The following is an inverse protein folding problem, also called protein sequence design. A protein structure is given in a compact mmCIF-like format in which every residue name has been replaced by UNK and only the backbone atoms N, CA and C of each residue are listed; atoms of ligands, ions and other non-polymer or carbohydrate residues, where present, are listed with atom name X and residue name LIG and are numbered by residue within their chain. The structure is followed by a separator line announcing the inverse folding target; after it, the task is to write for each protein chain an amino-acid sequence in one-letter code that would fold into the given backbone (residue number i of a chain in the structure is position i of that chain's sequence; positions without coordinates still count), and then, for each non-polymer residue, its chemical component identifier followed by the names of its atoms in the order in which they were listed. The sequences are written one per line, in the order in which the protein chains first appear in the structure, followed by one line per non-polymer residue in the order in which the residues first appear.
data_IF_070169248371
#
_entry.id   IF_070169248371
#
_cell.length_a   1.000
_cell.length_b   1.000
_cell.length_c   1.000
_cell.angle_alpha   90.00
_cell.angle_beta   90.00
_cell.angle_gamma   90.00
#
_symmetry.space_group_name_H-M   'P 1'
#
loop_
_entity.id
_entity.type
_entity.pdbx_description
1 polymer ?
#
# COMPACT_ATOMS: atom_id res chain seq x y z
N UNK A 1 40.47 50.26 4.39
CA UNK A 1 38.91 50.15 3.07
C UNK A 1 38.65 48.67 2.59
N UNK A 2 37.75 48.30 3.84
CA UNK A 2 36.34 47.79 3.08
C UNK A 2 36.49 46.87 1.79
N UNK A 3 36.23 44.99 2.09
CA UNK A 3 34.95 44.89 1.71
C UNK A 3 34.72 43.28 2.40
N UNK A 4 34.66 43.53 4.30
CA UNK A 4 34.10 42.29 4.99
C UNK A 4 32.85 42.26 4.70
N UNK A 5 31.54 42.27 4.04
CA UNK A 5 30.09 42.59 4.21
C UNK A 5 29.64 42.17 3.12
N UNK A 6 29.03 40.74 3.43
CA UNK A 6 27.79 40.13 3.15
C UNK A 6 27.64 38.24 3.00
N UNK A 7 27.72 37.92 4.06
CA UNK A 7 27.01 36.50 4.09
C UNK A 7 26.40 36.31 5.02
N UNK A 8 25.70 37.51 5.62
CA UNK A 8 24.92 37.47 6.45
C UNK A 8 23.54 37.90 6.76
N UNK A 9 23.03 36.86 5.73
CA UNK A 9 21.47 36.93 5.53
C UNK A 9 20.87 35.90 5.60
N UNK A 10 21.42 34.75 6.07
CA UNK A 10 20.65 33.26 6.20
C UNK A 10 20.54 32.91 7.44
N UNK A 11 20.46 33.21 8.63
CA UNK A 11 20.32 32.71 9.73
C UNK A 11 18.93 33.30 10.53
N UNK A 12 18.07 33.02 10.37
CA UNK A 12 16.79 33.54 11.59
C UNK A 12 17.33 33.18 12.84
N UNK A 13 17.48 34.34 14.06
CA UNK A 13 17.93 34.26 14.88
C UNK A 13 16.56 33.54 15.83
N UNK A 14 17.26 32.54 16.00
CA UNK A 14 16.15 31.96 17.06
C UNK A 14 16.00 32.78 18.35
N UNK A 15 14.76 32.86 18.66
CA UNK A 15 14.31 33.30 20.32
C UNK A 15 15.02 32.52 21.14
N UNK A 16 15.81 33.04 21.97
CA UNK A 16 16.29 32.64 23.51
C UNK A 16 15.20 32.73 24.27
N UNK A 17 14.63 31.58 24.62
CA UNK A 17 13.29 30.96 25.49
C UNK A 17 13.26 30.00 25.51
N UNK A 18 14.37 29.22 25.97
CA UNK A 18 14.05 27.40 26.47
C UNK A 18 13.01 27.73 27.93
N UNK A 19 11.38 26.99 27.87
CA UNK A 19 11.56 26.55 29.06
C UNK A 19 12.23 25.44 29.18
N UNK A 20 12.93 25.23 30.22
CA UNK A 20 13.79 23.89 30.54
C UNK A 20 11.84 22.90 30.98
N UNK A 21 12.16 21.78 29.62
CA UNK A 21 11.28 20.92 29.60
C UNK A 21 11.90 20.05 30.56
N UNK A 22 12.77 19.48 31.28
CA UNK A 22 13.13 18.51 32.16
C UNK A 22 12.07 17.23 32.21
N UNK A 23 11.82 16.60 31.05
CA UNK A 23 10.58 15.81 30.99
C UNK A 23 10.67 14.60 29.94
N UNK A 24 11.09 13.42 30.06
CA UNK A 24 11.09 12.78 29.03
C UNK A 24 10.10 12.29 27.81
N UNK A 25 10.32 12.67 26.92
CA UNK A 25 9.75 12.42 25.59
C UNK A 25 9.73 11.77 25.00
N UNK A 26 10.26 10.07 26.20
CA UNK A 26 9.64 9.01 25.67
C UNK A 26 8.43 8.08 26.41
N UNK A 27 8.21 9.34 27.55
CA UNK A 27 6.62 8.67 27.84
C UNK A 27 5.07 9.30 27.36
N UNK A 28 4.80 10.21 26.63
CA UNK A 28 4.07 10.60 25.98
C UNK A 28 3.73 9.90 24.70
N UNK A 29 4.78 9.29 24.66
CA UNK A 29 4.60 8.34 22.72
C UNK A 29 4.01 6.92 23.42
N UNK A 30 3.74 6.31 24.89
CA UNK A 30 3.11 5.14 25.36
C UNK A 30 1.99 5.18 25.76
N UNK A 31 0.93 6.25 25.18
CA UNK A 31 -0.35 5.77 25.26
C UNK A 31 -0.67 5.61 23.52
N UNK A 32 -0.41 4.31 23.05
CA UNK A 32 -0.62 3.22 22.17
C UNK A 32 -2.03 3.29 22.10
N UNK A 33 -2.89 4.26 21.44
CA UNK A 33 -3.86 4.32 21.20
C UNK A 33 -4.01 2.89 20.21
N UNK A 34 -5.18 1.88 20.47
CA UNK A 34 -4.88 1.06 19.46
C UNK A 34 -5.72 1.76 18.05
N UNK A 35 -4.80 0.93 17.09
CA UNK A 35 -4.40 1.18 15.89
C UNK A 35 -3.66 2.29 15.10
N UNK A 36 -2.16 2.84 16.17
CA UNK A 36 -1.44 3.56 15.66
C UNK A 36 -1.40 4.27 14.80
N UNK A 37 -0.76 4.55 13.66
CA UNK A 37 -0.86 5.44 12.41
C UNK A 37 -1.92 4.67 11.00
N UNK A 38 -2.46 3.35 11.66
CA UNK A 38 -3.13 2.83 11.16
C UNK A 38 -4.61 3.62 11.07
N UNK A 39 -4.98 3.75 12.16
CA UNK A 39 -6.29 4.57 12.52
C UNK A 39 -6.66 5.72 11.41
N UNK A 40 -5.47 6.51 11.13
CA UNK A 40 -5.82 7.96 10.30
C UNK A 40 -5.88 7.53 9.12
N UNK A 41 -5.72 6.17 8.58
CA UNK A 41 -5.68 5.94 7.21
C UNK A 41 -7.61 5.79 6.90
N UNK A 42 -7.99 6.75 5.59
CA UNK A 42 -9.10 6.51 5.57
C UNK A 42 -9.95 4.73 5.18
N UNK A 43 -10.38 4.38 6.65
CA UNK A 43 -10.93 3.09 6.47
C UNK A 43 -12.10 3.26 5.23
N UNK A 44 -11.82 2.48 4.04
CA UNK A 44 -12.72 2.27 3.39
C UNK A 44 -13.70 1.99 3.48
N UNK A 45 -14.75 3.11 3.66
CA UNK A 45 -16.34 2.69 3.62
C UNK A 45 -16.97 2.63 3.01
N UNK A 46 -16.46 2.92 1.75
CA UNK A 46 -17.19 2.65 0.62
C UNK A 46 -17.41 1.41 0.26
N UNK A 47 -18.09 0.21 0.37
CA UNK A 47 -17.85 -1.13 0.13
C UNK A 47 -18.65 -0.95 -1.41
N UNK A 48 -18.18 -1.88 -2.60
CA UNK A 48 -19.06 -1.53 -3.55
C UNK A 48 -19.63 -2.98 -3.57
N UNK A 49 -20.55 -2.42 -3.34
CA UNK A 49 -21.90 -3.83 -3.63
C UNK A 49 -22.15 -4.12 -4.54
N UNK A 50 -21.64 -3.85 -5.94
CA UNK A 50 -21.77 -4.20 -7.07
C UNK A 50 -20.98 -5.29 -7.77
N UNK A 51 -21.56 -6.54 -7.48
CA UNK A 51 -20.82 -7.93 -7.85
C UNK A 51 -20.30 -7.53 -9.54
N UNK A 52 -19.02 -7.94 -10.01
CA UNK A 52 -18.84 -8.26 -11.70
C UNK A 52 -20.08 -8.50 -12.37
N UNK A 53 -20.45 -7.83 -13.29
CA UNK A 53 -21.15 -8.24 -14.05
C UNK A 53 -21.00 -9.17 -14.82
N UNK A 54 -21.56 -10.54 -14.85
CA UNK A 54 -20.99 -11.96 -15.61
C UNK A 54 -21.02 -11.38 -17.34
N UNK A 55 -20.03 -12.03 -17.95
CA UNK A 55 -20.02 -11.59 -19.68
C UNK A 55 -19.28 -13.25 -20.32
N UNK A 56 -20.08 -13.79 -20.59
CA UNK A 56 -19.50 -15.00 -21.10
C UNK A 56 -18.34 -15.21 -22.42
N UNK A 57 -18.70 -14.27 -22.98
CA UNK A 57 -17.54 -14.15 -23.72
C UNK A 57 -16.22 -13.75 -23.22
N UNK A 58 -16.21 -12.82 -22.12
CA UNK A 58 -14.78 -12.41 -21.90
C UNK A 58 -14.72 -13.85 -20.46
N UNK A 59 -15.61 -14.38 -20.09
CA UNK A 59 -15.21 -15.62 -19.27
C UNK A 59 -14.10 -16.93 -19.90
N UNK A 60 -14.75 -16.60 -21.33
CA UNK A 60 -14.34 -18.15 -22.48
C UNK A 60 -12.97 -16.98 -22.61
N UNK A 61 -12.85 -16.06 -23.39
CA UNK A 61 -11.57 -15.66 -23.45
C UNK A 61 -10.43 -15.65 -22.59
N UNK A 62 -10.66 -15.00 -21.86
CA UNK A 62 -10.00 -14.95 -20.28
C UNK A 62 -9.24 -16.09 -19.81
N UNK A 63 -10.32 -16.54 -19.40
CA UNK A 63 -10.01 -18.00 -18.56
C UNK A 63 -10.39 -19.39 -19.29
N UNK A 64 -10.34 -19.40 -20.34
CA UNK A 64 -11.04 -20.85 -21.08
C UNK A 64 -9.62 -21.43 -21.25
N UNK A 65 -10.29 -22.75 -22.30
CA UNK A 65 -9.13 -23.84 -22.28
C UNK A 65 -8.23 -23.65 -23.17
N UNK A 66 -8.41 -22.88 -24.25
CA UNK A 66 -6.76 -22.79 -25.35
C UNK A 66 -6.23 -21.44 -24.41
N UNK A 67 -7.03 -20.17 -24.28
CA UNK A 67 -5.67 -19.18 -23.07
C UNK A 67 -5.34 -19.62 -22.48
N UNK A 68 -5.58 -21.04 -21.73
CA UNK A 68 -4.16 -21.56 -20.89
C UNK A 68 -3.42 -22.51 -21.72
N UNK A 69 -3.65 -22.94 -22.75
CA UNK A 69 -2.74 -24.10 -23.50
C UNK A 69 -1.72 -22.74 -23.98
N UNK A 70 -2.38 -21.65 -24.50
CA UNK A 70 -1.26 -20.54 -25.40
C UNK A 70 -0.68 -20.38 -24.40
N UNK A 71 -0.05 -20.37 -23.08
CA UNK A 71 1.00 -19.79 -22.60
C UNK A 71 1.89 -21.05 -21.48
N UNK A 72 2.94 -20.37 -21.38
CA UNK A 72 4.00 -22.15 -20.43
C UNK A 72 3.28 -21.79 -19.32
N UNK A 73 3.00 -20.42 -18.08
CA UNK A 73 2.50 -20.43 -17.55
C UNK A 73 0.56 -21.20 -16.67
N UNK A 74 -0.19 -21.08 -18.05
CA UNK A 74 -1.43 -21.30 -18.07
C UNK A 74 -1.30 -22.84 -18.57
N UNK A 75 -0.33 -23.88 -18.74
CA UNK A 75 -0.13 -24.98 -18.92
C UNK A 75 0.36 -25.40 -17.70
N UNK A 76 1.36 -24.87 -17.25
CA UNK A 76 1.62 -25.23 -15.41
C UNK A 76 0.27 -25.20 -14.50
N UNK A 77 -0.74 -24.11 -14.55
CA UNK A 77 -1.63 -24.61 -14.11
C UNK A 77 -2.74 -25.43 -13.93
N UNK A 78 -3.19 -25.78 -15.22
CA UNK A 78 -3.59 -27.26 -15.65
C UNK A 78 -3.08 -28.08 -15.03
N UNK A 79 -1.52 -28.52 -15.24
CA UNK A 79 -0.82 -29.44 -14.39
C UNK A 79 -1.13 -30.10 -12.98
N UNK A 80 -1.06 -28.55 -12.62
CA UNK A 80 -1.08 -28.32 -11.12
C UNK A 80 -2.87 -28.77 -10.73
N UNK A 81 -3.83 -28.54 -11.39
CA UNK A 81 -5.16 -28.75 -10.85
C UNK A 81 -5.26 -30.30 -11.05
N UNK A 82 -5.20 -31.08 -12.30
CA UNK A 82 -4.73 -32.38 -13.02
C UNK A 82 -4.23 -32.92 -11.34
N UNK A 83 -3.11 -32.51 -11.23
CA UNK A 83 -2.82 -33.32 -9.77
C UNK A 83 -3.31 -33.40 -8.45
N UNK A 84 -4.09 -32.04 -8.31
CA UNK A 84 -4.83 -31.92 -7.57
C UNK A 84 -6.27 -33.23 -7.83
N UNK A 85 -6.30 -33.25 -8.90
CA UNK A 85 -7.33 -34.25 -9.24
C UNK A 85 -9.14 -33.26 -9.03
N UNK A 86 -8.91 -31.80 -9.54
CA UNK A 86 -10.08 -30.95 -10.11
C UNK A 86 -10.72 -31.41 -11.00
N UNK A 87 -11.86 -31.61 -10.95
CA UNK A 87 -13.11 -31.88 -12.04
C UNK A 87 -12.94 -30.96 -13.31
N UNK A 88 -12.83 -29.86 -12.84
CA UNK A 88 -13.27 -28.91 -13.73
C UNK A 88 -11.58 -27.73 -13.94
N UNK A 89 -10.74 -28.04 -15.22
CA UNK A 89 -9.55 -27.88 -15.68
C UNK A 89 -9.35 -26.07 -15.71
N UNK A 90 -10.43 -25.78 -16.68
CA UNK A 90 -10.25 -24.59 -16.88
C UNK A 90 -11.81 -23.77 -17.15
N UNK A 91 -12.12 -22.57 -17.34
CA UNK A 91 -13.67 -22.22 -17.71
C UNK A 91 -14.13 -22.72 -18.83
#
# INVERSE_FOLDING_TARGET
MTLVRSFQILIPKLPTVVPFFGGNLANTLAEASAGGAWGLLSARTVIRNQFPRARETKRVRVHGWWKRMSTLTGRRVLMRKILKGKHVLSH
#
